data_IF_895729395888
#
_entry.id   IF_895729395888
#
_cell.length_a   1.000
_cell.length_b   1.000
_cell.length_c   1.000
_cell.angle_alpha   90.00
_cell.angle_beta   90.00
_cell.angle_gamma   90.00
#
_symmetry.space_group_name_H-M   'P 1'
#
loop_
_entity.id
_entity.type
_entity.pdbx_description
1 polymer ?
#
# COMPACT_ATOMS: atom_id res chain seq x y z
N UNK A 1 25.59 -10.50 5.40
CA UNK A 1 25.28 -10.52 5.65
C UNK A 1 24.79 -10.55 5.22
N UNK A 2 24.11 -10.68 5.21
CA UNK A 2 23.57 -10.71 4.91
C UNK A 2 22.68 -10.48 5.00
N UNK A 3 23.01 -10.58 5.14
CA UNK A 3 22.48 -10.21 5.02
C UNK A 3 21.27 -9.65 4.61
N UNK A 4 21.59 -9.29 4.82
CA UNK A 4 20.70 -8.69 3.41
C UNK A 4 19.52 -9.56 3.37
N UNK A 5 18.41 -8.16 3.74
CA UNK A 5 17.32 -8.83 3.43
C UNK A 5 16.79 -7.94 1.76
N UNK A 6 17.06 -8.81 0.63
CA UNK A 6 16.64 -7.78 -0.01
C UNK A 6 15.15 -7.23 -0.28
N UNK A 7 15.13 -5.86 -0.41
CA UNK A 7 13.58 -4.93 -0.20
C UNK A 7 12.52 -6.29 -1.03
N UNK A 8 12.81 -6.74 -2.42
CA UNK A 8 12.02 -7.01 -2.43
C UNK A 8 11.52 -8.84 -2.46
N UNK A 9 12.07 -9.00 -1.67
CA UNK A 9 11.39 -10.24 -1.30
C UNK A 9 11.22 -9.90 0.27
N UNK A 10 11.15 -9.00 0.71
CA UNK A 10 10.31 -8.75 2.09
C UNK A 10 8.92 -8.15 1.53
N UNK A 11 9.13 -7.62 0.34
CA UNK A 11 7.58 -7.13 0.05
C UNK A 11 6.81 -8.14 -0.43
N UNK A 12 7.78 -9.25 -1.65
CA UNK A 12 6.87 -10.09 -1.37
C UNK A 12 6.25 -11.35 -0.23
N UNK A 13 7.12 -11.46 0.86
CA UNK A 13 6.42 -12.13 2.21
C UNK A 13 5.40 -11.31 2.57
N UNK A 14 5.54 -10.02 2.56
CA UNK A 14 4.42 -9.21 3.10
C UNK A 14 3.03 -9.32 2.43
N UNK A 15 3.51 -9.34 1.04
CA UNK A 15 2.37 -9.54 0.36
C UNK A 15 1.34 -10.90 0.29
N UNK A 16 2.51 -11.85 0.25
CA UNK A 16 1.72 -13.49 0.59
C UNK A 16 0.95 -13.51 2.26
N UNK A 17 1.53 -13.03 3.33
CA UNK A 17 1.38 -13.12 4.32
C UNK A 17 -0.31 -12.15 4.24
N UNK A 18 -0.45 -10.67 3.69
CA UNK A 18 -1.68 -10.22 3.81
C UNK A 18 -2.75 -11.35 3.19
N UNK A 19 -2.21 -12.12 2.14
CA UNK A 19 -2.99 -12.73 1.25
C UNK A 19 -3.62 -13.54 1.85
N UNK A 20 -2.79 -14.44 2.74
CA UNK A 20 -3.23 -15.74 3.63
C UNK A 20 -3.96 -14.93 4.64
N UNK A 21 -4.07 -13.98 5.24
CA UNK A 21 -4.60 -13.56 6.77
C UNK A 21 -6.02 -12.65 6.18
N UNK A 22 -5.68 -12.24 5.11
CA UNK A 22 -7.43 -12.19 3.90
C UNK A 22 -8.46 -13.22 3.83
N UNK A 23 -7.46 -14.48 3.42
CA UNK A 23 -8.36 -15.72 2.62
C UNK A 23 -8.82 -16.15 4.21
N UNK A 24 -7.89 -15.93 5.67
CA UNK A 24 -8.58 -17.08 6.68
C UNK A 24 -9.59 -16.03 7.74
N UNK A 25 -9.02 -14.93 7.20
CA UNK A 25 -10.33 -13.70 8.22
C UNK A 25 -11.75 -13.54 7.53
N UNK A 26 -11.26 -13.46 5.98
CA UNK A 26 -12.99 -13.02 5.41
C UNK A 26 -13.50 -14.62 5.34
N UNK A 27 -13.02 -15.66 5.55
CA UNK A 27 -13.69 -16.66 5.02
C UNK A 27 -14.56 -16.87 3.98
N UNK A 28 -13.61 -16.38 3.17
CA UNK A 28 -13.85 -16.56 1.42
C UNK A 28 -13.77 -18.01 1.04
N UNK A 29 -15.06 -18.05 -0.05
CA UNK A 29 -15.22 -19.56 -0.86
C UNK A 29 -14.44 -18.91 -1.94
N UNK A 30 -13.91 -20.42 -2.67
CA UNK A 30 -12.91 -20.53 -3.73
C UNK A 30 -13.83 -19.49 -4.85
N UNK A 31 -14.96 -19.26 -5.23
CA UNK A 31 -15.15 -17.97 -6.65
C UNK A 31 -14.94 -17.03 -5.97
N UNK A 32 -15.72 -16.58 -4.70
CA UNK A 32 -15.12 -15.33 -4.40
C UNK A 32 -13.61 -15.01 -3.93
N UNK A 33 -12.87 -15.84 -3.26
CA UNK A 33 -11.63 -15.57 -3.20
C UNK A 33 -10.60 -15.55 -4.62
N UNK A 34 -11.16 -15.93 -6.28
CA UNK A 34 -10.80 -15.52 -7.17
C UNK A 34 -11.44 -14.52 -7.67
N UNK A 35 -12.18 -14.10 -7.38
CA UNK A 35 -12.67 -13.05 -7.98
C UNK A 35 -12.10 -11.83 -7.02
N UNK A 36 -11.76 -11.95 -5.93
CA UNK A 36 -11.39 -10.68 -4.75
C UNK A 36 -9.78 -11.00 -5.13
N UNK A 37 -8.85 -11.74 -5.61
CA UNK A 37 -8.04 -11.10 -5.57
C UNK A 37 -7.31 -11.23 -6.84
N UNK A 38 -8.06 -11.31 -7.87
CA UNK A 38 -7.94 -10.75 -9.39
C UNK A 38 -8.41 -9.35 -9.48
N UNK A 39 -9.25 -8.91 -8.93
CA UNK A 39 -9.62 -7.02 -8.58
C UNK A 39 -8.85 -6.79 -7.94
N UNK A 40 -7.75 -7.34 -6.42
CA UNK A 40 -7.04 -7.17 -5.61
C UNK A 40 -5.89 -6.35 -6.81
N UNK A 41 -5.51 -7.45 -6.96
CA UNK A 41 -4.17 -7.29 -7.99
C UNK A 41 -4.24 -6.12 -9.50
N UNK A 42 -5.40 -6.44 -9.95
CA UNK A 42 -5.25 -4.99 -10.60
C UNK A 42 -5.42 -3.42 -10.32
N UNK A 43 -6.13 -3.54 -8.97
CA UNK A 43 -5.69 -2.54 -8.04
C UNK A 43 -4.14 -2.08 -7.67
N UNK A 44 -3.62 -3.08 -7.71
CA UNK A 44 -2.01 -2.62 -6.84
C UNK A 44 -1.35 -2.67 -7.93
N UNK A 45 -1.70 -2.91 -9.20
CA UNK A 45 -0.23 -1.90 -10.20
C UNK A 45 -0.73 -0.58 -10.13
N UNK A 46 -2.78 -0.14 -9.77
CA UNK A 46 -2.23 1.92 -9.75
C UNK A 46 -1.38 1.91 -8.42
N UNK A 47 -1.57 1.24 -7.58
CA UNK A 47 -1.13 1.64 -6.06
C UNK A 47 0.46 2.18 -6.60
N UNK A 48 0.99 0.84 -6.99
CA UNK A 48 2.65 0.77 -7.17
C UNK A 48 2.90 1.92 -8.42
N UNK A 49 2.40 1.97 -9.24
CA UNK A 49 2.67 3.22 -10.18
C UNK A 49 2.10 4.56 -9.27
N UNK A 50 1.15 5.16 -8.49
CA UNK A 50 1.11 6.38 -7.51
C UNK A 50 2.20 6.23 -6.56
N UNK A 51 2.60 5.20 -5.81
CA UNK A 51 3.91 4.75 -5.19
C UNK A 51 4.87 5.65 -5.42
N UNK A 52 5.46 4.97 -6.94
CA UNK A 52 6.34 5.40 -7.39
C UNK A 52 6.37 7.02 -8.06
N UNK A 53 5.26 7.98 -8.23
CA UNK A 53 5.33 8.67 -8.98
C UNK A 53 5.21 10.00 -7.51
N UNK A 54 5.16 9.34 -6.11
CA UNK A 54 5.11 9.78 -5.09
C UNK A 54 6.55 10.40 -4.45
N UNK A 55 7.39 8.92 -4.53
CA UNK A 55 8.86 8.74 -4.44
C UNK A 55 9.75 9.46 -5.36
N UNK A 56 9.45 9.80 -6.76
CA UNK A 56 10.04 10.77 -7.58
C UNK A 56 9.87 11.97 -7.11
N UNK A 57 8.83 12.88 -6.80
CA UNK A 57 8.37 13.90 -6.36
C UNK A 57 9.38 13.84 -4.74
N UNK A 58 8.79 13.46 -4.11
CA UNK A 58 10.46 13.21 -3.07
C UNK A 58 11.32 14.07 -3.56
N UNK A 59 11.63 12.82 -4.00
CA UNK A 59 13.37 12.74 -4.33
C UNK A 59 13.76 14.62 -5.33
N UNK A 60 12.76 14.49 -5.96
CA UNK A 60 12.81 16.01 -6.68
C UNK A 60 12.88 17.07 -5.30
N UNK A 61 12.05 17.05 -4.43
CA UNK A 61 12.17 17.75 -3.73
C UNK A 61 13.72 18.10 -2.82
N UNK A 62 13.92 16.38 -2.70
CA UNK A 62 15.61 16.74 -1.84
C UNK A 62 16.36 17.22 -2.55
N UNK A 63 16.55 16.65 -3.66
CA UNK A 63 17.26 17.31 -4.70
C UNK A 63 17.88 19.11 -4.50
N UNK A 64 16.37 19.68 -4.67
CA UNK A 64 16.21 20.71 -4.75
C UNK A 64 16.68 21.27 -3.42
N UNK A 65 16.26 21.06 -2.13
CA UNK A 65 17.10 21.25 -0.57
C UNK A 65 18.44 20.98 -0.67
N UNK A 66 18.88 20.31 -1.02
CA UNK A 66 20.66 19.93 -1.25
C UNK A 66 20.70 20.94 -1.69
N UNK A 67 20.40 21.02 -2.80
CA UNK A 67 21.50 22.44 -3.72
C UNK A 67 20.96 23.90 -3.76
N UNK A 68 19.89 24.02 -2.27
CA UNK A 68 19.88 25.26 -1.74
C UNK A 68 18.82 25.95 -2.68
N UNK A 69 18.52 25.46 -3.14
CA UNK A 69 17.35 26.32 -4.04
C UNK A 69 16.45 26.78 -3.49
N UNK A 70 15.74 28.48 -3.49
CA UNK A 70 15.17 29.32 -3.08
C UNK A 70 13.74 28.71 -3.03
N UNK A 71 13.12 28.17 -4.54
CA UNK A 71 12.01 27.69 -5.06
C UNK A 71 11.57 26.80 -4.28
N UNK A 72 11.58 25.91 -3.72
CA UNK A 72 10.81 25.04 -3.43
C UNK A 72 9.10 24.57 -3.02
N UNK A 73 8.30 25.68 -3.49
CA UNK A 73 7.09 25.77 -3.19
C UNK A 73 6.29 24.94 -4.24
N UNK A 74 6.70 24.68 -5.73
CA UNK A 74 5.74 23.83 -6.14
C UNK A 74 6.51 22.28 -6.26
N UNK A 75 7.77 22.28 -5.73
CA UNK A 75 8.06 20.73 -5.37
C UNK A 75 6.81 20.21 -4.42
N UNK A 76 7.42 21.13 -3.34
CA UNK A 76 6.14 20.87 -1.90
C UNK A 76 5.14 20.13 -2.97
N UNK A 77 4.38 21.12 -3.33
CA UNK A 77 2.67 21.03 -3.90
C UNK A 77 3.16 19.70 -4.67
N UNK A 78 4.04 19.87 -5.19
CA UNK A 78 3.68 18.16 -6.15
C UNK A 78 3.83 16.79 -4.99
N UNK A 79 4.83 16.68 -4.47
CA UNK A 79 4.71 15.85 -3.05
C UNK A 79 3.11 15.83 -2.59
N UNK A 80 2.95 16.88 -2.34
CA UNK A 80 1.24 16.58 -1.31
C UNK A 80 0.16 16.51 -2.19
N UNK A 81 0.02 16.52 -3.84
CA UNK A 81 -0.53 16.13 -4.69
C UNK A 81 -0.49 14.59 -5.36
N UNK A 82 0.82 14.25 -5.19
CA UNK A 82 1.06 12.97 -5.08
C UNK A 82 0.81 11.55 -4.07
N UNK A 83 0.86 12.56 -2.99
CA UNK A 83 0.27 11.54 -1.68
C UNK A 83 -1.27 11.31 -1.61
N UNK A 84 -2.02 12.73 -2.04
CA UNK A 84 -3.21 12.42 -2.36
C UNK A 84 -3.74 11.47 -3.19
N UNK A 85 -2.95 12.05 -4.47
CA UNK A 85 -3.05 10.70 -5.57
C UNK A 85 -2.96 9.42 -5.14
N UNK A 86 -2.34 9.03 -4.34
CA UNK A 86 -2.03 7.40 -3.67
C UNK A 86 -2.77 6.97 -2.92
N UNK A 87 -3.24 8.15 -1.82
CA UNK A 87 -4.10 7.72 -1.06
C UNK A 87 -5.72 7.25 -1.59
N UNK A 88 -5.92 8.25 -2.69
CA UNK A 88 -7.40 8.08 -4.04
C UNK A 88 -6.96 6.54 -4.33
N UNK A 89 -6.34 6.36 -4.74
CA UNK A 89 -6.26 5.06 -5.28
C UNK A 89 -6.40 3.74 -4.67
N UNK A 90 -5.40 4.03 -3.29
CA UNK A 90 -5.94 2.83 -2.31
C UNK A 90 -7.05 2.84 -1.72
N UNK A 91 -7.61 3.82 -1.58
CA UNK A 91 -9.67 3.77 -1.24
C UNK A 91 -10.18 3.27 -2.11
N UNK A 92 -9.84 3.59 -3.81
CA UNK A 92 -10.25 3.06 -4.61
C UNK A 92 -10.70 1.39 -4.31
N UNK A 93 -9.13 0.94 -4.38
CA UNK A 93 -9.11 -0.77 -4.38
C UNK A 93 -9.70 -0.93 -2.99
N UNK A 94 -10.22 -0.72 -1.77
CA UNK A 94 -10.74 -0.71 -1.19
C UNK A 94 -12.38 -0.96 -1.40
N UNK A 95 -13.10 0.42 -2.22
CA UNK A 95 -14.21 0.34 -2.38
C UNK A 95 -14.38 -0.91 -3.50
N UNK A 96 -13.38 -0.89 -4.68
CA UNK A 96 -14.14 -2.27 -5.58
C UNK A 96 -14.22 -3.48 -4.63
N UNK A 97 -13.93 -3.67 -3.89
CA UNK A 97 -13.73 -5.29 -3.10
C UNK A 97 -15.35 -5.27 -2.31
N UNK A 98 -16.61 -3.96 -2.07
CA UNK A 98 -17.82 -4.08 -2.26
C UNK A 98 -18.36 -4.98 -2.95
N UNK A 99 -18.31 -5.11 -3.89
CA UNK A 99 -19.26 -6.12 -4.78
C UNK A 99 -18.95 -7.99 -5.08
N UNK A 100 -17.50 -7.63 -4.07
CA UNK A 100 -17.04 -9.30 -4.33
C UNK A 100 -17.32 -9.87 -3.37
N UNK A 101 -17.60 -9.19 -2.08
CA UNK A 101 -17.71 -9.27 -0.48
C UNK A 101 -18.93 -9.38 0.03
N UNK A 102 -19.73 -9.64 0.58
CA UNK A 102 -20.59 -9.90 1.37
C UNK A 102 -21.03 -8.45 2.63
N UNK A 103 -21.91 -7.47 3.04
CA UNK A 103 -21.97 -6.48 3.59
C UNK A 103 -20.53 -6.86 4.93
N UNK A 104 -20.99 -7.77 5.83
CA UNK A 104 -20.19 -8.33 6.76
C UNK A 104 -18.77 -8.61 6.41
N UNK A 105 -18.21 -8.67 5.33
CA UNK A 105 -16.83 -9.36 5.16
C UNK A 105 -16.28 -7.92 4.40
N UNK A 106 -17.52 -7.24 4.12
CA UNK A 106 -16.97 -5.96 3.25
C UNK A 106 -16.15 -4.82 4.85
N UNK A 107 -17.29 -4.77 6.12
CA UNK A 107 -16.49 -4.08 6.77
C UNK A 107 -15.51 -5.32 7.40
N UNK A 108 -15.43 -5.80 7.65
CA UNK A 108 -14.41 -6.79 8.02
C UNK A 108 -12.96 -6.54 7.03
N UNK A 109 -13.34 -6.42 6.04
CA UNK A 109 -12.18 -5.97 5.52
C UNK A 109 -11.53 -4.73 5.22
N UNK A 110 -12.48 -3.86 5.31
CA UNK A 110 -11.84 -2.30 5.67
C UNK A 110 -11.06 -1.99 6.77
N UNK A 111 -12.22 -3.29 7.90
CA UNK A 111 -10.72 -3.00 9.43
C UNK A 111 -9.37 -3.31 8.71
N UNK A 112 -9.42 -4.48 8.26
CA UNK A 112 -8.17 -5.46 8.23
C UNK A 112 -7.23 -4.37 7.59
N UNK A 113 -7.75 -3.86 6.20
CA UNK A 113 -6.70 -2.57 5.24
C UNK A 113 -6.40 -1.63 6.29
N UNK A 114 -6.66 -0.98 6.97
CA UNK A 114 -6.76 0.36 7.43
C UNK A 114 -5.28 -0.44 9.12
N UNK A 115 -5.67 -1.69 9.60
CA UNK A 115 -4.79 -2.15 11.04
C UNK A 115 -4.39 -2.68 10.37
N UNK A 116 -3.42 -3.69 9.56
CA UNK A 116 -2.44 -4.14 9.00
C UNK A 116 -1.39 -3.25 8.70
N UNK A 117 -1.43 -2.23 8.11
CA UNK A 117 -0.57 -0.75 8.05
C UNK A 117 -0.03 -0.60 9.17
N UNK A 118 -0.64 -0.88 10.15
CA UNK A 118 -0.07 -0.45 11.82
C UNK A 118 0.08 -1.89 12.27
N UNK A 119 0.16 -2.53 11.89
CA UNK A 119 0.75 -4.25 12.14
C UNK A 119 1.92 -4.09 11.78
N UNK A 120 2.00 -3.46 10.80
CA UNK A 120 3.46 -4.01 9.88
C UNK A 120 4.40 -2.95 10.99
N UNK A 121 3.85 -1.61 10.88
CA UNK A 121 5.00 -0.70 11.48
C UNK A 121 5.29 -1.30 12.62
N UNK A 122 4.59 -1.64 13.85
CA UNK A 122 4.57 -2.21 14.97
C UNK A 122 5.93 -3.02 15.05
N UNK A 123 5.61 -4.02 14.11
CA UNK A 123 6.82 -5.40 13.44
C UNK A 123 7.80 -4.74 12.99
N UNK A 124 8.10 -3.54 12.37
CA UNK A 124 9.21 -3.39 12.03
C UNK A 124 10.16 -2.94 13.30
N UNK A 125 9.07 -2.22 13.57
CA UNK A 125 9.99 -1.19 15.06
C UNK A 125 10.47 -1.77 16.22
N UNK A 126 9.65 -2.84 16.47
CA UNK A 126 10.24 -4.05 17.41
C UNK A 126 11.32 -4.48 16.90
N UNK A 127 11.38 -4.79 15.43
CA UNK A 127 12.79 -5.48 15.15
C UNK A 127 14.10 -4.67 15.34
N UNK A 128 13.64 -3.44 14.68
CA UNK A 128 15.09 -2.30 15.42
C UNK A 128 15.32 -2.55 16.78
N UNK A 129 14.27 -2.28 17.92
CA UNK A 129 15.07 -2.94 18.82
C UNK A 129 16.01 -4.27 19.35
#
# INVERSE_FOLDING_TARGET
MLYGQNPEKMRERLKAYKKIMLMEKLNMNEEQSIKFFSRYAEHEEFIKKAKIELDQAVDMLEQGVVLGKAENDKAIQLVFEKDIALKKVIIERIKAMKNVLSEKQYGKYVVIEYKLLDDVKKAIKNRRK
#
